data_IF_824750643879
#
_entry.id   IF_824750643879
#
_cell.length_a   1.000
_cell.length_b   1.000
_cell.length_c   1.000
_cell.angle_alpha   90.00
_cell.angle_beta   90.00
_cell.angle_gamma   90.00
#
_symmetry.space_group_name_H-M   'P 1'
#
loop_
_entity.id
_entity.type
_entity.pdbx_description
1 polymer ?
#
# COMPACT_ATOMS: atom_id res chain seq x y z
N UNK A 1 43.22 51.04 -50.74
CA UNK A 1 44.20 51.51 -49.61
C UNK A 1 43.25 51.36 -48.26
N UNK A 2 43.07 50.63 -47.42
CA UNK A 2 44.62 50.17 -46.51
C UNK A 2 43.58 49.34 -45.82
N UNK A 3 44.72 47.80 -46.01
CA UNK A 3 45.23 47.11 -45.20
C UNK A 3 45.55 46.85 -43.39
N UNK A 4 44.73 45.79 -43.43
CA UNK A 4 45.04 44.50 -42.24
C UNK A 4 45.08 44.78 -40.39
N UNK A 5 45.59 43.87 -39.27
CA UNK A 5 45.39 42.68 -39.58
C UNK A 5 44.97 41.45 -38.65
N UNK A 6 44.98 40.66 -38.99
CA UNK A 6 44.65 39.00 -37.98
C UNK A 6 44.99 39.27 -36.36
N UNK A 7 43.77 38.64 -35.72
CA UNK A 7 44.10 37.46 -34.68
C UNK A 7 42.91 36.55 -34.26
N UNK A 8 43.47 35.27 -34.57
CA UNK A 8 43.00 33.69 -34.23
C UNK A 8 42.77 34.08 -32.26
N UNK A 9 41.93 33.46 -32.58
CA UNK A 9 41.89 32.80 -30.88
C UNK A 9 40.45 32.44 -30.37
N UNK A 10 40.84 30.73 -30.64
CA UNK A 10 39.77 29.38 -29.44
C UNK A 10 38.91 29.18 -28.70
N UNK A 11 37.53 28.88 -28.76
CA UNK A 11 37.14 28.17 -27.73
C UNK A 11 36.89 28.92 -26.59
N UNK A 12 35.35 28.23 -25.95
CA UNK A 12 34.87 27.52 -25.40
C UNK A 12 33.32 27.16 -25.17
N UNK A 13 33.57 25.69 -25.43
CA UNK A 13 32.30 24.88 -25.21
C UNK A 13 31.63 24.68 -23.55
N UNK A 14 30.53 25.00 -23.00
CA UNK A 14 29.89 25.10 -21.99
C UNK A 14 29.43 23.80 -22.30
N UNK A 15 30.07 22.66 -21.76
CA UNK A 15 29.23 21.04 -21.56
C UNK A 15 28.76 21.30 -20.26
N UNK A 16 27.52 21.09 -19.62
CA UNK A 16 27.02 21.03 -18.67
C UNK A 16 27.77 19.39 -17.97
N UNK A 17 28.53 19.56 -17.48
CA UNK A 17 29.27 18.08 -16.61
C UNK A 17 28.10 17.96 -15.60
N UNK A 18 27.71 16.92 -15.81
CA UNK A 18 26.88 16.39 -14.79
C UNK A 18 27.85 16.25 -13.56
N UNK A 19 27.47 16.82 -12.40
CA UNK A 19 28.21 16.37 -10.68
C UNK A 19 28.42 14.78 -10.87
N UNK A 20 29.07 13.76 -10.48
CA UNK A 20 28.74 12.72 -10.28
C UNK A 20 28.29 12.42 -8.51
N UNK A 21 27.10 12.22 -8.20
CA UNK A 21 26.92 11.98 -6.65
C UNK A 21 28.07 10.95 -6.50
N UNK A 22 28.33 10.97 -5.22
CA UNK A 22 29.08 10.26 -4.57
C UNK A 22 29.00 8.67 -4.29
N UNK A 23 29.00 7.75 -4.70
CA UNK A 23 28.65 6.48 -4.74
C UNK A 23 29.79 5.76 -3.98
N UNK A 24 29.29 5.87 -3.12
CA UNK A 24 30.54 5.16 -1.75
C UNK A 24 31.42 3.70 -2.64
N UNK A 25 32.26 4.07 -2.17
CA UNK A 25 33.64 2.84 -2.97
C UNK A 25 33.28 1.15 -3.51
N UNK A 26 32.25 1.16 -4.50
CA UNK A 26 32.60 -0.06 -5.39
C UNK A 26 33.86 -0.33 -5.48
N UNK A 27 34.24 -1.68 -5.48
CA UNK A 27 35.70 -1.95 -5.82
C UNK A 27 35.61 -1.79 -7.72
N UNK A 28 36.97 -1.57 -7.97
CA UNK A 28 37.14 -0.17 -9.45
C UNK A 28 36.96 -1.70 -10.33
N UNK A 29 37.48 -2.76 -9.97
CA UNK A 29 36.59 -4.27 -10.92
C UNK A 29 35.03 -4.44 -11.00
N UNK A 30 34.45 -4.07 -9.93
CA UNK A 30 32.97 -4.39 -10.13
C UNK A 30 32.74 -2.88 -10.53
N UNK A 31 32.18 -2.02 -10.52
CA UNK A 31 32.40 -0.63 -11.67
C UNK A 31 33.02 -1.11 -13.15
N UNK A 32 34.13 -1.55 -13.45
CA UNK A 32 34.28 -1.90 -14.58
C UNK A 32 33.12 -2.76 -14.95
N UNK A 33 33.13 -4.03 -14.31
CA UNK A 33 31.96 -4.79 -14.76
C UNK A 33 30.04 -4.29 -14.81
N UNK A 34 30.01 -3.60 -14.19
CA UNK A 34 28.91 -2.42 -14.27
C UNK A 34 28.55 -1.65 -15.02
N UNK A 35 29.60 -1.07 -15.08
CA UNK A 35 29.69 -0.13 -16.96
C UNK A 35 30.11 -0.79 -17.71
N UNK A 36 30.37 -1.77 -17.88
CA UNK A 36 30.47 -3.13 -19.13
C UNK A 36 29.76 -4.24 -19.67
N UNK A 37 28.52 -3.78 -18.93
CA UNK A 37 26.81 -5.12 -18.99
C UNK A 37 26.85 -4.19 -20.31
N UNK A 38 27.33 -4.62 -21.20
CA UNK A 38 26.26 -4.37 -22.28
C UNK A 38 24.59 -4.69 -22.46
N UNK A 39 24.03 -3.78 -22.33
CA UNK A 39 22.17 -3.75 -22.32
C UNK A 39 21.96 -5.18 -23.13
N UNK A 40 23.12 -6.20 -23.05
CA UNK A 40 21.96 -7.75 -23.70
C UNK A 40 20.78 -7.93 -22.59
N UNK A 41 20.18 -8.69 -23.27
CA UNK A 41 19.23 -9.68 -22.73
C UNK A 41 19.42 -10.25 -21.70
N UNK A 42 20.58 -10.95 -21.59
CA UNK A 42 21.65 -11.68 -20.74
C UNK A 42 21.50 -11.25 -19.44
N UNK A 43 21.61 -9.55 -19.26
CA UNK A 43 21.46 -9.13 -17.44
C UNK A 43 19.68 -8.43 -17.44
N UNK A 44 18.86 -8.81 -17.96
CA UNK A 44 17.36 -8.50 -17.88
C UNK A 44 16.46 -9.78 -17.13
N UNK A 45 16.33 -9.18 -15.95
CA UNK A 45 15.81 -10.47 -15.07
C UNK A 45 14.13 -10.56 -15.26
N UNK A 46 13.47 -11.31 -15.58
CA UNK A 46 12.09 -11.29 -15.98
C UNK A 46 10.91 -10.81 -15.11
N UNK A 47 11.43 -10.59 -13.97
CA UNK A 47 10.82 -10.35 -12.67
C UNK A 47 11.12 -8.94 -12.32
N UNK A 48 11.68 -7.92 -13.36
CA UNK A 48 12.63 -7.07 -12.32
C UNK A 48 11.80 -5.84 -12.43
N UNK A 49 9.99 -5.77 -12.52
CA UNK A 49 10.01 -4.36 -12.55
C UNK A 49 9.99 -3.56 -11.04
N UNK A 50 9.64 -4.61 -9.91
CA UNK A 50 9.72 -4.64 -8.83
C UNK A 50 11.24 -4.87 -8.03
N UNK A 51 12.19 -4.64 -8.52
CA UNK A 51 13.01 -4.92 -8.07
C UNK A 51 13.86 -4.27 -7.26
N UNK A 52 14.50 -4.10 -5.98
CA UNK A 52 14.92 -3.57 -5.29
C UNK A 52 13.82 -2.65 -4.57
N UNK A 53 12.36 -3.23 -4.03
CA UNK A 53 11.54 -2.59 -3.48
C UNK A 53 11.02 -3.66 -2.42
N UNK A 54 11.40 -4.04 -1.52
CA UNK A 54 11.17 -4.62 0.11
C UNK A 54 10.05 -3.95 0.62
N UNK A 55 9.28 -4.72 0.60
CA UNK A 55 7.99 -4.89 1.42
C UNK A 55 7.84 -4.68 2.85
N UNK A 56 7.48 -3.42 3.55
CA UNK A 56 7.42 -3.41 4.73
C UNK A 56 5.68 -3.13 5.26
N UNK A 57 5.39 -3.44 6.46
CA UNK A 57 4.40 -3.45 6.67
C UNK A 57 3.69 -2.37 7.21
N UNK A 58 3.18 -1.63 6.39
CA UNK A 58 2.59 -0.16 5.31
C UNK A 58 1.22 0.11 4.77
N UNK A 59 0.29 0.37 5.55
CA UNK A 59 -0.64 1.17 4.90
C UNK A 59 -0.52 2.35 4.15
N UNK A 60 -0.78 2.34 3.19
CA UNK A 60 -1.10 3.97 2.44
C UNK A 60 -2.35 3.95 2.09
N UNK A 61 -3.43 5.49 2.53
CA UNK A 61 -4.75 5.45 2.58
C UNK A 61 -4.68 7.21 1.39
N UNK A 62 -5.07 6.09 0.33
CA UNK A 62 -5.11 7.19 -0.90
C UNK A 62 -6.55 7.82 -0.70
N UNK A 63 -6.30 9.15 0.52
CA UNK A 63 -7.17 9.65 1.01
C UNK A 63 -7.35 10.48 1.93
N UNK A 64 -6.33 10.62 3.28
CA UNK A 64 -5.93 11.36 4.16
C UNK A 64 -4.90 11.81 3.84
N UNK A 65 -4.55 12.04 2.53
CA UNK A 65 -3.24 12.94 1.89
C UNK A 65 -3.80 14.80 2.23
N UNK A 66 -3.78 15.62 3.08
CA UNK A 66 -3.70 16.78 3.27
C UNK A 66 -2.59 17.48 3.00
N UNK A 67 -1.92 16.92 1.93
CA UNK A 67 -0.48 17.33 1.15
C UNK A 67 -0.31 16.96 -0.26
N UNK A 68 -1.40 18.06 -0.96
CA UNK A 68 -0.70 17.90 -2.48
C UNK A 68 -0.20 17.06 -3.69
N UNK A 69 -0.20 16.14 -3.28
CA UNK A 69 0.29 15.24 -4.89
C UNK A 69 -1.02 13.62 -4.63
N UNK A 70 -1.57 14.27 -5.62
CA UNK A 70 -2.76 12.93 -6.11
C UNK A 70 -1.92 11.48 -5.78
N UNK A 71 -1.79 10.79 -4.88
CA UNK A 71 -1.03 9.47 -4.67
C UNK A 71 -1.88 7.78 -6.05
N UNK A 72 -0.73 8.15 -6.72
CA UNK A 72 -0.81 6.90 -7.93
C UNK A 72 -0.71 5.45 -7.10
N UNK A 73 -1.37 4.69 -6.70
CA UNK A 73 -1.25 3.69 -5.81
C UNK A 73 0.24 2.64 -6.15
N UNK A 74 0.35 3.32 -7.46
CA UNK A 74 1.75 2.54 -7.85
C UNK A 74 3.02 3.32 -6.94
N UNK A 75 2.97 4.52 -6.73
CA UNK A 75 3.96 5.21 -5.45
C UNK A 75 3.77 4.67 -4.47
N UNK A 76 2.69 3.99 -3.68
CA UNK A 76 3.20 3.40 -2.60
C UNK A 76 3.61 1.77 -2.52
N UNK A 77 3.09 1.43 -4.10
CA UNK A 77 4.07 -0.12 -4.21
C UNK A 77 5.90 0.67 -4.30
N UNK A 78 6.10 1.29 -5.02
CA UNK A 78 7.34 1.67 -5.32
C UNK A 78 8.09 1.95 -4.15
N UNK A 79 7.79 3.15 -2.83
CA UNK A 79 8.09 2.74 -1.88
C UNK A 79 8.11 1.70 -0.78
N UNK A 80 7.43 0.26 -1.36
CA UNK A 80 7.08 -0.76 -0.26
C UNK A 80 5.99 -1.01 0.18
N UNK A 81 5.21 0.04 -0.03
CA UNK A 81 3.99 -0.29 1.28
C UNK A 81 3.51 -1.17 0.19
N UNK A 82 2.37 -2.60 1.51
CA UNK A 82 1.98 -3.68 1.09
C UNK A 82 0.63 -3.59 1.16
N UNK A 83 -0.01 -2.48 0.75
CA UNK A 83 -1.87 -2.02 0.80
C UNK A 83 -1.40 -0.67 0.41
N UNK A 84 -3.01 -0.49 0.46
CA UNK A 84 -3.94 0.65 -0.38
C UNK A 84 -5.33 0.66 0.07
N UNK A 85 -5.40 1.99 -0.05
CA UNK A 85 -7.02 2.47 0.44
C UNK A 85 -7.95 2.97 -0.76
N UNK A 86 -8.66 2.80 -1.10
CA UNK A 86 -9.60 3.61 -2.42
C UNK A 86 -10.66 3.92 -1.71
N UNK A 87 -11.17 5.34 -1.52
CA UNK A 87 -12.16 5.94 -1.46
C UNK A 87 -13.37 6.02 -2.53
N UNK A 88 -14.34 4.78 -2.52
CA UNK A 88 -15.02 4.62 -3.85
C UNK A 88 -16.60 5.34 -3.94
N UNK A 89 -17.08 5.74 -4.66
CA UNK A 89 -18.54 6.93 -4.65
C UNK A 89 -19.22 6.11 -6.58
N UNK A 90 -20.25 5.42 -5.78
CA UNK A 90 -20.92 4.76 -6.81
C UNK A 90 -21.54 5.61 -7.79
N UNK A 91 -21.84 6.50 -9.05
CA UNK A 91 -22.76 6.77 -9.70
C UNK A 91 -22.47 6.19 -11.16
N UNK A 92 -24.13 6.64 -11.23
CA UNK A 92 -24.43 5.70 -12.23
C UNK A 92 -23.72 4.35 -12.91
N UNK A 93 -23.69 3.45 -12.17
CA UNK A 93 -22.79 2.13 -12.56
C UNK A 93 -21.50 2.32 -12.35
N UNK A 94 -21.02 3.69 -12.56
CA UNK A 94 -19.65 3.84 -12.31
C UNK A 94 -18.87 4.11 -10.77
N UNK A 95 -17.88 3.05 -10.43
CA UNK A 95 -17.28 3.58 -9.30
C UNK A 95 -16.22 4.42 -9.22
N UNK A 96 -16.21 5.79 -9.00
CA UNK A 96 -15.31 6.75 -9.24
C UNK A 96 -14.53 7.08 -7.88
N UNK A 97 -13.20 7.21 -7.79
CA UNK A 97 -12.20 7.38 -7.17
C UNK A 97 -11.74 8.95 -6.78
N UNK A 98 -12.29 9.10 -5.55
CA UNK A 98 -11.30 10.41 -4.59
C UNK A 98 -12.08 10.76 -2.94
N UNK A 99 -11.46 11.23 -2.59
CA UNK A 99 -11.57 11.49 -1.16
C UNK A 99 -12.97 12.15 -0.87
N UNK A 100 -13.27 13.25 -1.70
CA UNK A 100 -14.44 13.65 -1.87
C UNK A 100 -14.76 14.23 -2.35
N UNK A 101 -16.73 14.41 -3.09
CA UNK A 101 -17.05 14.56 -4.25
C UNK A 101 -16.76 15.31 -5.39
N UNK A 102 -15.64 16.14 -4.25
CA UNK A 102 -15.25 17.64 -5.48
C UNK A 102 -13.72 17.26 -6.48
N UNK A 103 -13.12 15.99 -5.63
CA UNK A 103 -11.96 15.42 -6.39
C UNK A 103 -12.26 14.18 -7.26
N UNK A 104 -13.68 14.50 -7.34
CA UNK A 104 -13.98 13.01 -8.31
C UNK A 104 -13.48 13.46 -9.82
N UNK A 105 -13.17 13.18 -11.18
CA UNK A 105 -13.07 13.17 -12.23
C UNK A 105 -13.77 11.35 -13.11
N UNK A 106 -13.80 11.90 -14.17
CA UNK A 106 -14.53 10.43 -14.96
C UNK A 106 -13.39 9.68 -15.71
N UNK A 107 -12.14 9.84 -15.41
CA UNK A 107 -11.24 9.39 -15.52
C UNK A 107 -10.95 8.40 -14.09
N UNK A 108 -11.11 9.05 -13.03
CA UNK A 108 -10.72 8.57 -12.01
C UNK A 108 -11.45 7.70 -11.71
N UNK A 109 -11.25 5.96 -12.26
CA UNK A 109 -12.04 5.09 -11.40
C UNK A 109 -11.77 3.83 -10.51
N UNK A 110 -12.17 2.99 -10.21
CA UNK A 110 -11.51 1.89 -9.48
C UNK A 110 -11.12 1.65 -10.24
N UNK A 111 -11.28 1.02 -11.29
CA UNK A 111 -10.73 0.34 -12.80
C UNK A 111 -9.46 1.20 -13.17
N UNK A 112 -9.70 2.20 -13.51
CA UNK A 112 -8.86 2.79 -14.07
C UNK A 112 -7.06 3.25 -13.08
N UNK A 113 -7.36 3.12 -11.93
CA UNK A 113 -6.59 3.44 -10.48
C UNK A 113 -5.94 2.39 -9.84
N UNK A 114 -6.48 1.36 -10.24
CA UNK A 114 -6.20 0.20 -9.39
C UNK A 114 -6.46 -1.44 -10.19
N UNK A 115 -7.48 -1.83 -10.36
CA UNK A 115 -7.69 -2.78 -10.96
C UNK A 115 -6.66 -3.23 -12.36
N UNK A 116 -6.63 -1.96 -13.31
CA UNK A 116 -5.95 -2.26 -14.10
C UNK A 116 -4.48 -2.51 -14.03
N UNK A 117 -4.07 -1.29 -13.12
CA UNK A 117 -2.85 -1.16 -12.46
C UNK A 117 -1.92 -2.61 -12.08
N UNK A 118 -2.82 -3.08 -11.14
CA UNK A 118 -2.62 -4.42 -10.87
C UNK A 118 -2.54 -5.82 -11.37
N UNK A 119 -3.69 -5.70 -12.14
CA UNK A 119 -3.16 -6.90 -13.02
C UNK A 119 -1.87 -6.70 -14.09
N UNK A 120 -1.91 -5.21 -14.29
CA UNK A 120 -0.10 -5.26 -15.47
C UNK A 120 0.51 -5.52 -14.55
N UNK A 121 1.06 -4.84 -12.86
CA UNK A 121 2.63 -6.01 -12.19
C UNK A 121 2.31 -7.05 -12.17
N UNK A 122 1.22 -7.95 -11.91
CA UNK A 122 1.00 -9.47 -11.88
C UNK A 122 1.22 -9.83 -12.79
N UNK A 123 0.65 -9.63 -13.96
CA UNK A 123 1.07 -10.42 -15.44
C UNK A 123 2.79 -10.50 -15.54
N UNK A 124 2.92 -9.01 -15.05
CA UNK A 124 4.43 -8.75 -15.20
C UNK A 124 5.75 -9.36 -14.07
N UNK A 125 5.06 -9.87 -12.96
CA UNK A 125 5.58 -10.42 -12.03
C UNK A 125 5.46 -12.48 -12.37
N UNK A 126 4.60 -12.24 -13.28
CA UNK A 126 3.76 -14.11 -13.39
C UNK A 126 4.59 -14.36 -15.02
N UNK A 127 5.68 -14.02 -15.09
CA UNK A 127 6.11 -14.32 -17.25
C UNK A 127 5.48 -15.67 -17.54
N UNK A 128 5.24 -16.05 -19.03
CA UNK A 128 5.28 -17.23 -19.49
C UNK A 128 6.43 -17.38 -19.53
N UNK A 129 6.97 -18.77 -19.28
CA UNK A 129 8.79 -19.07 -19.63
C UNK A 129 8.56 -20.41 -20.05
N UNK A 130 9.48 -21.04 -20.56
CA UNK A 130 9.07 -22.38 -21.07
C UNK A 130 10.05 -23.07 -19.86
N UNK A 131 11.08 -22.27 -18.69
CA UNK A 131 11.04 -23.04 -17.51
C UNK A 131 10.27 -22.91 -16.31
N UNK A 132 8.93 -23.01 -16.81
CA UNK A 132 7.84 -22.92 -15.73
C UNK A 132 6.91 -24.13 -16.76
N UNK A 133 6.74 -25.05 -15.69
CA UNK A 133 5.81 -25.79 -16.11
C UNK A 133 4.05 -25.81 -15.60
N UNK A 134 3.47 -25.09 -14.57
CA UNK A 134 2.28 -24.25 -14.31
C UNK A 134 2.76 -22.90 -13.74
N UNK A 135 1.17 -21.98 -14.02
CA UNK A 135 1.31 -20.70 -13.93
C UNK A 135 2.04 -20.35 -12.45
N UNK A 136 2.49 -19.38 -12.55
CA UNK A 136 3.57 -19.32 -11.19
C UNK A 136 1.88 -17.91 -10.59
N UNK A 137 2.19 -17.88 -9.48
CA UNK A 137 1.22 -16.73 -8.82
C UNK A 137 2.10 -15.75 -7.82
N UNK A 138 3.29 -15.27 -8.25
CA UNK A 138 3.79 -14.29 -7.39
C UNK A 138 3.08 -13.32 -6.99
N UNK A 139 3.36 -12.56 -5.81
CA UNK A 139 2.76 -11.34 -5.43
C UNK A 139 3.55 -10.07 -6.14
N UNK A 140 3.03 -9.13 -6.24
CA UNK A 140 3.65 -7.54 -6.73
C UNK A 140 5.00 -7.04 -6.54
N UNK A 141 5.75 -7.90 -5.62
CA UNK A 141 6.91 -7.79 -5.02
C UNK A 141 7.88 -9.24 -5.16
N UNK A 142 9.05 -8.72 -6.37
CA UNK A 142 9.97 -9.47 -6.60
C UNK A 142 11.25 -9.98 -5.11
N UNK A 143 11.04 -9.46 -4.47
CA UNK A 143 12.05 -9.36 -3.41
C UNK A 143 11.04 -10.65 -2.36
N UNK A 144 9.90 -10.09 -2.30
CA UNK A 144 8.72 -11.35 -1.60
C UNK A 144 7.72 -11.72 -1.93
N UNK A 145 7.78 -12.75 -3.05
CA UNK A 145 6.92 -13.46 -4.18
C UNK A 145 5.22 -13.84 -3.66
N UNK A 146 5.62 -14.28 -2.14
CA UNK A 146 4.69 -14.54 -1.16
C UNK A 146 3.47 -13.82 -0.61
N UNK A 147 3.87 -12.18 -0.42
CA UNK A 147 3.29 -11.10 0.00
C UNK A 147 2.34 -10.20 -0.54
N UNK A 148 1.32 -10.46 0.02
CA UNK A 148 -0.07 -10.20 -0.50
C UNK A 148 -0.30 -8.65 -0.41
N UNK A 149 -1.03 -8.15 -1.32
CA UNK A 149 -1.13 -6.65 -1.27
C UNK A 149 -2.41 -6.47 -0.76
N UNK A 150 -2.52 -5.57 0.08
CA UNK A 150 -4.38 -5.15 1.03
C UNK A 150 -5.06 -4.25 0.14
N UNK A 151 -5.85 -4.37 -0.48
CA UNK A 151 -6.85 -3.31 -1.40
C UNK A 151 -7.91 -3.04 -0.47
N UNK A 152 -7.91 -2.14 0.57
CA UNK A 152 -8.76 -1.26 1.26
C UNK A 152 -9.81 -1.05 0.36
N UNK A 153 -10.90 -0.85 0.14
CA UNK A 153 -11.56 -0.17 -0.11
C UNK A 153 -12.92 0.48 0.29
N UNK A 154 -12.87 1.84 0.54
CA UNK A 154 -14.16 2.76 1.45
C UNK A 154 -15.14 3.05 0.66
N UNK A 155 -16.40 2.49 0.89
CA UNK A 155 -17.66 2.79 0.36
C UNK A 155 -18.26 4.30 1.02
N UNK A 156 -18.05 5.09 0.35
CA UNK A 156 -18.48 6.52 0.59
C UNK A 156 -19.94 6.34 -0.02
N UNK A 157 -20.32 6.08 -0.75
CA UNK A 157 -22.05 5.79 -1.09
C UNK A 157 -22.64 4.85 -0.76
N UNK A 158 -24.18 4.38 -1.19
CA UNK A 158 -25.24 3.63 -0.35
C UNK A 158 -24.64 2.27 -1.00
N UNK A 159 -24.29 1.32 0.82
CA UNK A 159 -23.44 0.41 1.06
C UNK A 159 -23.57 -0.90 0.14
N UNK A 160 -24.93 -1.23 0.26
CA UNK A 160 -25.21 -2.75 -0.49
C UNK A 160 -25.25 -2.43 -2.04
N UNK A 161 -25.27 -0.93 -2.62
CA UNK A 161 -25.92 -1.00 -3.99
C UNK A 161 -24.20 -0.58 -4.39
N UNK A 162 -23.35 -0.03 -4.05
CA UNK A 162 -21.83 0.39 -4.29
C UNK A 162 -20.94 -1.03 -3.49
N UNK A 163 -21.26 -1.31 -2.37
CA UNK A 163 -20.25 -2.94 -2.21
C UNK A 163 -20.58 -3.49 -3.41
N UNK A 164 -21.85 -4.07 -4.24
CA UNK A 164 -22.20 -4.86 -4.88
C UNK A 164 -21.31 -4.56 -6.12
N UNK A 165 -21.39 -3.47 -6.51
CA UNK A 165 -20.42 -2.57 -7.57
C UNK A 165 -18.88 -3.17 -7.76
N UNK A 166 -18.19 -3.09 -6.54
CA UNK A 166 -17.30 -3.11 -5.76
C UNK A 166 -16.73 -4.40 -6.24
N UNK A 167 -18.20 -5.53 -5.62
CA UNK A 167 -17.62 -6.95 -6.09
C UNK A 167 -17.70 -7.66 -7.34
N UNK A 168 -18.39 -6.70 -8.04
CA UNK A 168 -18.50 -7.18 -9.96
C UNK A 168 -17.32 -6.83 -10.42
N UNK A 169 -16.29 -5.47 -10.02
CA UNK A 169 -15.15 -4.81 -10.40
C UNK A 169 -14.76 -5.80 -10.26
N UNK A 170 -14.23 -6.31 -9.18
CA UNK A 170 -12.86 -7.73 -8.90
C UNK A 170 -12.44 -8.89 -9.98
N UNK A 171 -14.21 -8.68 -10.83
CA UNK A 171 -14.31 -10.06 -11.76
C UNK A 171 -12.31 -10.47 -12.59
N UNK A 172 -11.88 -8.97 -13.01
CA UNK A 172 -10.75 -9.28 -13.84
C UNK A 172 -9.62 -9.93 -12.99
N UNK A 173 -9.14 -9.71 -11.86
CA UNK A 173 -8.21 -10.22 -10.75
C UNK A 173 -8.75 -11.68 -10.37
N UNK A 174 -10.43 -12.23 -10.43
CA UNK A 174 -10.56 -13.78 -9.69
C UNK A 174 -10.19 -14.28 -10.67
N UNK A 175 -10.73 -13.95 -12.25
CA UNK A 175 -10.38 -14.88 -13.32
C UNK A 175 -9.14 -15.13 -13.83
N UNK A 176 -8.19 -14.39 -13.54
CA UNK A 176 -6.86 -14.38 -13.00
C UNK A 176 -6.31 -15.84 -11.30
N UNK A 177 -7.15 -15.64 -10.98
CA UNK A 177 -6.76 -16.78 -9.40
C UNK A 177 -6.04 -15.87 -8.72
N UNK A 178 -5.56 -14.01 -8.73
CA UNK A 178 -5.12 -13.42 -8.09
C UNK A 178 -5.67 -12.94 -6.98
N UNK A 179 -7.10 -13.42 -6.40
CA UNK A 179 -7.89 -12.66 -5.22
C UNK A 179 -7.48 -13.87 -4.00
N UNK A 180 -7.16 -13.38 -2.91
CA UNK A 180 -7.49 -14.47 -1.85
C UNK A 180 -9.01 -14.84 -1.54
N UNK A 181 -8.93 -15.72 -1.38
CA UNK A 181 -10.08 -16.57 -1.43
C UNK A 181 -10.52 -17.52 0.21
N UNK A 182 -11.61 -17.46 0.61
CA UNK A 182 -12.88 -18.25 1.32
C UNK A 182 -13.83 -18.52 0.82
N UNK A 183 -13.20 -20.26 1.28
CA UNK A 183 -14.17 -21.26 0.92
C UNK A 183 -15.12 -21.98 1.83
N UNK A 184 -16.59 -22.27 1.61
CA UNK A 184 -17.00 -22.59 2.85
C UNK A 184 -17.02 -22.18 4.18
N UNK A 185 -16.86 -21.33 4.47
CA UNK A 185 -16.35 -20.22 5.46
C UNK A 185 -15.32 -21.15 6.44
N UNK A 186 -14.58 -21.67 5.71
CA UNK A 186 -13.35 -22.71 6.49
C UNK A 186 -11.92 -22.24 6.19
N UNK A 187 -11.90 -22.70 4.69
CA UNK A 187 -10.48 -22.61 3.91
C UNK A 187 -10.13 -20.64 3.11
N UNK A 188 -9.15 -20.63 4.02
CA UNK A 188 -8.55 -19.33 3.02
C UNK A 188 -7.41 -19.69 2.04
N UNK A 189 -7.43 -19.40 1.24
CA UNK A 189 -6.04 -19.59 0.20
C UNK A 189 -5.80 -17.99 -0.20
N UNK A 190 -4.48 -17.96 -0.03
CA UNK A 190 -4.21 -16.58 0.21
C UNK A 190 -3.87 -16.31 -1.32
N UNK A 191 -4.01 -15.19 -2.18
CA UNK A 191 -3.85 -14.99 -3.51
C UNK A 191 -3.11 -13.56 -3.07
N UNK A 192 -2.42 -13.24 -4.19
CA UNK A 192 -1.41 -11.86 -4.24
C UNK A 192 -1.97 -10.58 -3.62
N UNK A 193 -3.73 -10.50 -4.41
CA UNK A 193 -4.38 -9.56 -3.66
C UNK A 193 -5.49 -9.89 -2.43
N UNK A 194 -5.90 -9.31 -1.76
CA UNK A 194 -5.93 -9.37 -0.36
C UNK A 194 -7.38 -8.08 -0.33
N UNK A 195 -8.82 -8.18 -0.82
CA UNK A 195 -9.87 -6.94 -0.88
C UNK A 195 -10.21 -7.09 0.85
N UNK A 196 -10.36 -6.02 0.94
CA UNK A 196 -11.33 -5.47 2.43
C UNK A 196 -12.10 -4.59 2.25
N UNK A 197 -13.22 -4.84 2.42
CA UNK A 197 -14.61 -3.37 2.21
C UNK A 197 -14.48 -3.00 3.41
N UNK A 198 -14.07 -1.58 3.64
CA UNK A 198 -14.20 -0.29 4.69
C UNK A 198 -15.32 0.33 4.34
N UNK A 199 -15.57 1.23 5.57
CA UNK A 199 -16.44 2.42 5.05
C UNK A 199 -17.96 1.58 5.45
N UNK A 200 -18.76 2.52 4.24
CA UNK A 200 -20.27 1.77 4.38
C UNK A 200 -20.41 0.19 3.82
N UNK A 201 -19.11 -0.72 4.11
CA UNK A 201 -19.58 -2.02 3.44
C UNK A 201 -20.19 -2.22 4.34
N UNK A 202 -21.55 -3.24 3.76
CA UNK A 202 -22.84 -3.91 4.93
C UNK A 202 -21.70 -5.23 5.19
N UNK A 203 -22.32 -5.32 6.63
CA UNK A 203 -21.39 -6.65 7.22
C UNK A 203 -22.29 -7.57 6.15
N UNK A 204 -23.39 -7.57 6.38
CA UNK A 204 -24.30 -8.78 5.95
C UNK A 204 -23.77 -9.26 4.48
N UNK A 205 -23.37 -8.63 3.70
CA UNK A 205 -22.74 -9.31 2.65
C UNK A 205 -21.54 -9.70 2.58
N UNK A 206 -20.43 -10.05 3.69
CA UNK A 206 -19.55 -10.52 3.74
C UNK A 206 -19.81 -11.25 4.95
N UNK A 207 -20.13 -11.25 6.23
CA UNK A 207 -19.76 -12.47 7.03
C UNK A 207 -20.34 -13.85 6.70
N UNK A 208 -21.74 -13.52 6.29
CA UNK A 208 -22.52 -14.69 5.60
C UNK A 208 -22.42 -16.04 4.67
N UNK A 209 -21.56 -14.79 3.84
CA UNK A 209 -21.23 -15.67 2.89
C UNK A 209 -19.90 -15.98 2.26
N UNK A 210 -20.02 -17.57 2.02
CA UNK A 210 -19.57 -18.77 2.56
C UNK A 210 -18.04 -19.08 1.68
N UNK A 211 -18.64 -18.44 0.20
CA UNK A 211 -17.56 -18.82 -0.81
C UNK A 211 -17.46 -17.30 -1.21
N UNK A 212 -16.48 -16.58 -1.13
CA UNK A 212 -16.39 -15.33 -1.40
C UNK A 212 -14.47 -14.53 -1.87
N UNK A 213 -14.36 -13.79 -1.95
CA UNK A 213 -13.04 -13.37 -2.25
C UNK A 213 -12.59 -11.69 -2.34
N UNK A 214 -13.71 -11.54 -0.91
CA UNK A 214 -13.42 -10.22 -0.78
C UNK A 214 -13.67 -10.61 1.00
N UNK A 215 -13.26 -9.41 1.89
CA UNK A 215 -12.94 -9.37 3.33
C UNK A 215 -13.30 -8.30 3.98
N UNK A 216 -13.87 -8.06 5.12
CA UNK A 216 -14.81 -6.90 6.23
C UNK A 216 -13.44 -6.13 6.96
N UNK A 217 -12.95 -4.98 6.68
CA UNK A 217 -12.71 -4.15 7.87
C UNK A 217 -13.74 -3.85 9.02
N UNK A 218 -13.03 -5.13 10.21
CA UNK A 218 -14.11 -4.77 11.73
C UNK A 218 -13.65 -3.63 12.22
N UNK A 219 -14.36 -2.52 13.06
CA UNK A 219 -14.03 -1.76 14.19
C UNK A 219 -12.81 -2.36 15.17
N UNK A 220 -12.24 -2.03 15.32
CA UNK A 220 -10.87 -2.63 15.89
C UNK A 220 -11.47 -2.43 17.88
N UNK A 221 -12.06 -0.81 17.61
CA UNK A 221 -12.11 -0.08 18.86
C UNK A 221 -13.45 -0.58 19.51
N UNK A 222 -14.19 -1.66 19.12
CA UNK A 222 -15.72 -2.31 19.22
C UNK A 222 -15.32 -3.94 19.68
N UNK A 223 -14.15 -3.87 18.91
CA UNK A 223 -13.94 -5.81 18.14
C UNK A 223 -14.35 -6.80 19.70
N UNK A 224 -13.74 -6.33 20.79
CA UNK A 224 -14.22 -7.08 22.15
C UNK A 224 -16.00 -7.22 22.70
N UNK A 225 -16.48 -6.01 22.22
CA UNK A 225 -17.90 -6.23 22.45
C UNK A 225 -18.69 -7.78 22.63
N UNK A 226 -19.39 -8.15 23.16
CA UNK A 226 -20.02 -9.09 22.90
C UNK A 226 -21.18 -9.62 20.99
N UNK A 227 -21.77 -8.88 20.53
CA UNK A 227 -22.40 -8.86 19.50
C UNK A 227 -21.16 -9.05 18.38
N UNK A 228 -19.88 -8.51 18.69
CA UNK A 228 -18.86 -9.16 17.93
C UNK A 228 -18.18 -10.16 17.98
N UNK A 229 -18.26 -10.91 18.52
CA UNK A 229 -17.42 -12.11 19.24
C UNK A 229 -17.53 -13.25 17.74
N UNK A 230 -18.01 -12.93 17.36
CA UNK A 230 -18.07 -14.17 16.00
C UNK A 230 -17.41 -13.37 14.55
N UNK A 231 -17.12 -12.46 14.90
CA UNK A 231 -15.97 -11.90 13.89
C UNK A 231 -14.12 -12.29 14.20
N UNK A 232 -13.72 -13.31 13.39
CA UNK A 232 -12.79 -14.06 13.44
C UNK A 232 -11.85 -13.31 11.80
N UNK A 233 -10.44 -13.59 11.61
CA UNK A 233 -10.17 -13.26 10.66
C UNK A 233 -10.57 -13.64 9.48
N UNK A 234 -11.12 -15.04 9.36
CA UNK A 234 -12.11 -15.43 8.43
C UNK A 234 -13.11 -14.67 7.50
N UNK A 235 -13.66 -13.00 8.75
CA UNK A 235 -14.39 -11.81 8.33
C UNK A 235 -13.84 -11.26 7.81
N UNK A 236 -12.40 -10.78 8.84
CA UNK A 236 -11.61 -9.92 9.00
C UNK A 236 -10.57 -9.54 9.01
N UNK A 237 -9.60 -9.69 8.32
CA UNK A 237 -8.45 -10.28 8.07
C UNK A 237 -7.38 -8.97 9.04
N UNK A 238 -8.13 -7.80 8.63
CA UNK A 238 -7.32 -6.30 9.63
C UNK A 238 -8.93 -5.89 9.91
N UNK A 239 -8.28 -5.63 10.94
CA UNK A 239 -9.92 -4.18 11.69
C UNK A 239 -8.78 -3.06 12.37
N UNK A 240 -9.93 -2.36 11.87
CA UNK A 240 -9.05 -0.79 11.74
C UNK A 240 -9.74 0.44 12.71
N UNK A 241 -9.20 1.44 13.37
CA UNK A 241 -10.07 2.92 14.48
C UNK A 241 -8.95 3.65 13.73
N UNK A 242 -9.98 4.85 13.96
CA UNK A 242 -9.37 5.77 13.88
C UNK A 242 -8.27 5.79 15.51
N UNK A 243 -7.08 6.70 15.26
CA UNK A 243 -6.05 6.27 16.36
C UNK A 243 -6.79 7.99 17.51
N UNK A 244 -7.16 8.96 16.61
CA UNK A 244 -7.25 10.00 17.32
C UNK A 244 -8.59 9.87 18.17
N UNK A 245 -9.43 8.54 18.06
CA UNK A 245 -10.73 8.22 18.60
C UNK A 245 -10.37 7.37 20.20
N UNK A 246 -9.58 6.43 19.19
CA UNK A 246 -10.18 5.49 20.34
C UNK A 246 -8.58 5.58 20.91
N UNK A 247 -7.52 6.55 21.14
CA UNK A 247 -6.34 6.45 21.79
C UNK A 247 -6.27 7.70 22.36
N UNK A 248 -6.75 8.67 22.06
CA UNK A 248 -6.87 10.41 21.72
C UNK A 248 -5.67 10.79 21.52
N UNK A 249 -5.79 12.48 21.45
CA UNK A 249 -5.06 13.47 21.12
C UNK A 249 -3.83 12.94 21.89
N UNK A 250 -2.84 13.41 20.73
CA UNK A 250 -0.85 12.93 21.67
C UNK A 250 -0.44 14.63 21.73
N UNK A 251 -0.21 14.92 22.93
CA UNK A 251 0.46 16.39 23.28
C UNK A 251 2.00 15.95 22.65
N UNK A 252 2.89 16.92 22.30
CA UNK A 252 3.94 16.66 21.94
C UNK A 252 4.55 17.17 23.51
N UNK A 253 5.84 16.28 23.74
CA UNK A 253 6.45 16.70 25.01
C UNK A 253 7.62 16.29 24.60
N UNK A 254 8.55 16.30 26.10
CA UNK A 254 10.21 16.28 26.12
C UNK A 254 10.15 14.55 26.65
N UNK A 255 8.87 13.95 26.81
CA UNK A 255 9.19 12.55 27.69
C UNK A 255 9.56 11.81 26.43
N UNK A 256 10.22 10.56 26.92
CA UNK A 256 11.14 9.49 26.33
C UNK A 256 9.81 8.71 25.58
N UNK A 257 8.61 8.79 26.40
CA UNK A 257 7.26 8.01 26.07
C UNK A 257 6.32 9.34 25.19
N UNK A 258 5.61 8.71 24.57
CA UNK A 258 4.83 9.56 23.26
C UNK A 258 3.36 9.28 24.00
N UNK A 259 2.77 8.65 24.71
CA UNK A 259 1.15 8.07 24.83
C UNK A 259 1.51 7.46 26.38
N UNK A 260 0.53 7.82 27.20
CA UNK A 260 0.26 8.13 28.45
C UNK A 260 -0.15 6.22 28.87
N UNK A 261 0.20 6.11 29.99
CA UNK A 261 0.08 4.97 30.29
C UNK A 261 -1.52 4.22 30.29
N UNK A 262 -2.54 5.04 30.20
CA UNK A 262 -3.96 5.15 30.06
C UNK A 262 -4.15 4.33 28.27
N UNK A 263 -3.58 5.77 27.81
CA UNK A 263 -3.52 5.52 26.05
C UNK A 263 -2.76 3.90 25.79
N UNK A 264 -1.75 3.80 26.23
CA UNK A 264 -1.03 2.73 25.75
C UNK A 264 -1.12 1.26 26.63
N UNK A 265 -2.24 1.59 27.80
CA UNK A 265 -3.35 0.36 27.98
C UNK A 265 -4.26 -0.16 26.85
N UNK A 266 -5.09 1.04 26.29
CA UNK A 266 -6.19 1.20 25.50
C UNK A 266 -5.83 0.65 24.14
N UNK A 267 -4.45 0.83 23.81
CA UNK A 267 -3.56 0.30 22.73
C UNK A 267 -3.13 -1.09 22.46
N UNK A 268 -2.92 -1.66 23.32
CA UNK A 268 -2.37 -3.31 24.35
C UNK A 268 -3.58 -3.75 24.28
N UNK A 269 -5.16 -3.41 24.60
CA UNK A 269 -5.88 -4.24 25.17
C UNK A 269 -6.53 -3.96 23.55
N UNK A 270 -6.65 -3.74 22.73
CA UNK A 270 -7.57 -3.67 21.32
C UNK A 270 -6.50 -4.41 20.61
N UNK A 271 -5.15 -4.48 20.18
CA UNK A 271 -4.17 -5.23 19.45
C UNK A 271 -4.30 -6.52 19.93
N UNK A 272 -4.48 -6.65 21.00
CA UNK A 272 -4.41 -8.10 22.11
C UNK A 272 -5.42 -8.56 21.83
N UNK A 273 -6.83 -8.00 21.68
CA UNK A 273 -8.19 -8.69 21.08
C UNK A 273 -7.74 -9.26 19.84
N UNK A 274 -7.30 -8.48 19.02
CA UNK A 274 -7.32 -8.61 17.57
C UNK A 274 -6.40 -9.61 17.36
N UNK A 275 -5.35 -9.91 17.99
CA UNK A 275 -4.53 -11.10 17.65
C UNK A 275 -4.87 -12.29 18.18
N UNK A 276 -5.79 -11.89 19.30
CA UNK A 276 -6.35 -13.42 19.49
C UNK A 276 -7.18 -13.92 18.69
N UNK A 277 -7.87 -13.26 17.80
CA UNK A 277 -8.72 -13.62 16.95
C UNK A 277 -7.99 -13.85 15.38
N UNK A 278 -7.13 -14.05 15.50
CA UNK A 278 -6.13 -14.11 14.54
C UNK A 278 -6.18 -12.72 13.38
N UNK A 279 -6.87 -11.59 13.55
CA UNK A 279 -6.94 -10.39 13.53
C UNK A 279 -5.70 -9.30 13.11
N UNK A 280 -5.45 -8.79 12.01
CA UNK A 280 -4.74 -7.75 12.40
C UNK A 280 -4.96 -6.54 12.81
N UNK A 281 -4.31 -5.84 13.56
CA UNK A 281 -4.63 -4.10 13.92
C UNK A 281 -3.93 -3.13 12.98
N UNK A 282 -5.22 -1.96 13.14
CA UNK A 282 -4.78 -1.02 12.05
C UNK A 282 -5.18 0.29 12.68
N UNK A 283 -4.52 1.53 12.51
CA UNK A 283 -4.82 2.82 13.00
C UNK A 283 -4.67 3.47 11.90
N UNK A 284 -5.59 4.46 11.53
CA UNK A 284 -5.45 5.69 10.71
C UNK A 284 -5.86 6.79 11.59
N UNK A 285 -5.89 8.32 10.94
CA UNK A 285 -5.32 9.32 11.57
C UNK A 285 -4.98 9.48 12.80
N UNK A 286 -3.45 8.82 12.52
CA UNK A 286 -2.11 8.85 13.07
C UNK A 286 -1.62 10.02 13.14
N UNK A 287 -1.09 10.78 13.97
CA UNK A 287 -0.14 12.33 14.49
C UNK A 287 0.58 12.67 13.64
N UNK A 288 0.67 13.44 11.92
CA UNK A 288 1.55 13.57 11.04
C UNK A 288 2.39 14.59 11.21
N UNK A 289 2.47 15.57 12.08
CA UNK A 289 3.00 16.61 12.85
C UNK A 289 3.01 17.06 14.57
N UNK A 290 4.00 17.34 14.90
CA UNK A 290 5.26 17.55 14.48
C UNK A 290 6.02 15.97 14.23
N UNK A 291 7.30 16.31 13.70
CA UNK A 291 7.57 14.58 13.04
C UNK A 291 8.31 13.90 14.31
N UNK A 292 8.79 14.34 15.32
CA UNK A 292 9.31 13.73 16.34
C UNK A 292 7.97 12.86 16.85
N UNK A 293 6.96 13.34 17.17
CA UNK A 293 5.65 13.13 17.56
C UNK A 293 5.29 11.99 16.67
N UNK A 294 5.08 11.73 15.04
CA UNK A 294 5.22 11.05 14.46
C UNK A 294 5.59 9.88 14.47
N UNK A 295 6.56 10.14 14.79
CA UNK A 295 8.11 8.76 14.61
C UNK A 295 7.78 8.13 15.92
N UNK A 296 7.81 8.71 16.80
CA UNK A 296 7.16 8.59 18.12
C UNK A 296 6.25 7.48 18.27
N UNK A 297 5.12 7.77 17.92
CA UNK A 297 4.06 6.85 17.71
C UNK A 297 4.07 5.69 16.70
N UNK A 298 4.48 6.37 15.49
CA UNK A 298 4.79 4.73 14.40
C UNK A 298 5.64 4.01 15.47
N UNK A 299 7.04 3.97 16.34
CA UNK A 299 7.87 3.46 16.64
C UNK A 299 6.73 2.66 17.85
N UNK A 300 5.89 3.19 18.92
CA UNK A 300 5.17 2.80 19.74
C UNK A 300 4.30 1.58 19.14
N UNK A 301 3.73 1.81 17.97
CA UNK A 301 2.84 1.17 16.96
C UNK A 301 3.24 -0.14 16.80
N UNK A 302 4.68 -0.21 15.86
CA UNK A 302 5.43 -0.91 15.71
C UNK A 302 5.77 -2.07 16.69
N UNK A 303 6.11 -1.63 18.06
CA UNK A 303 7.05 -2.01 19.40
C UNK A 303 5.44 -2.73 19.82
N UNK A 304 4.15 -2.33 19.91
CA UNK A 304 3.12 -2.93 20.56
C UNK A 304 2.77 -3.92 19.20
N UNK A 305 3.15 -4.52 17.82
CA UNK A 305 2.88 -5.25 17.17
C UNK A 305 1.58 -4.95 16.24
N UNK A 306 1.49 -3.60 16.18
CA UNK A 306 0.08 -3.02 15.02
C UNK A 306 0.37 -3.96 13.57
N UNK A 307 -0.32 -4.58 13.59
CA UNK A 307 -0.57 -5.31 11.64
C UNK A 307 0.12 -4.62 10.47
N UNK A 308 -0.67 -2.98 10.25
CA UNK A 308 -0.15 -2.54 9.66
C UNK A 308 -0.21 -1.01 9.90
N UNK A 309 0.52 -0.25 9.69
CA UNK A 309 1.02 1.03 9.97
C UNK A 309 0.32 2.12 8.98
N UNK A 310 -0.51 2.85 9.50
CA UNK A 310 -1.25 4.06 8.47
C UNK A 310 0.04 5.25 8.24
N UNK A 311 0.48 5.56 7.55
CA UNK A 311 1.17 6.88 6.71
C UNK A 311 0.93 7.26 5.74
N UNK A 312 0.34 8.27 5.70
CA UNK A 312 0.45 9.65 4.42
C UNK A 312 1.64 9.93 3.96
N UNK A 313 2.72 10.25 4.53
CA UNK A 313 4.13 11.08 4.12
C UNK A 313 4.72 9.76 3.98
N UNK A 314 4.44 8.70 2.62
CA UNK A 314 5.30 7.99 1.91
C UNK A 314 6.58 7.42 2.01
N UNK A 315 7.46 8.66 1.71
CA UNK A 315 9.07 8.93 1.70
C UNK A 315 9.46 8.66 3.03
N UNK A 316 8.89 9.45 4.35
CA UNK A 316 9.60 9.49 5.31
C UNK A 316 9.38 8.14 6.32
N UNK A 317 7.29 7.62 5.66
CA UNK A 317 7.96 5.81 6.49
C UNK A 317 8.70 5.21 5.79
N UNK A 318 8.75 5.03 4.28
CA UNK A 318 10.19 4.28 3.89
C UNK A 318 11.42 4.41 4.03
N UNK A 319 11.67 5.99 4.52
CA UNK A 319 12.92 6.72 4.93
C UNK A 319 12.97 5.78 6.47
N UNK A 320 12.15 5.50 7.25
CA UNK A 320 11.93 5.58 8.65
C UNK A 320 12.54 3.70 8.75
N UNK A 321 12.23 2.85 7.55
CA UNK A 321 12.83 1.45 7.83
C UNK A 321 13.90 1.46 7.30
#
# INVERSE_FOLDING_TARGET
MTLLPHSLLFTASAVLLSLPETVLGLPTGLQNVLQNTHRSKEYEYPTDFTRGIVPFILTMTIGEMCLSTLSDPFQGLSNGCISTEADVWLYNGTLYVGHDTSSLTKERTLESLYINPMLDVLKRQNPRSSFVTSPTNNGMFDTSVGQTFYLFVDVKTSGHETFKAVIDALEPLREHGYLTTLKDNKTITNGPVTVIGTGNTPYDMVAPVANRDYFYDAHLESLNEPENAGITNLISPIASTSFADAIGTVTPSDSETVLTEKQLSTLRSQIATAKERGIGARYWETPSYPIRTRNMVWSTLLKEGVALLNADDLEAAAGYF
#
